data_IF_849835556163
#
_entry.id   IF_849835556163
#
_cell.length_a   1.000
_cell.length_b   1.000
_cell.length_c   1.000
_cell.angle_alpha   90.00
_cell.angle_beta   90.00
_cell.angle_gamma   90.00
#
_symmetry.space_group_name_H-M   'P 1'
#
loop_
_entity.id
_entity.type
_entity.pdbx_description
1 polymer ?
#
# COMPACT_ATOMS: atom_id res chain seq x y z
N UNK A 1 -31.80 12.78 -19.81
CA UNK A 1 -31.12 12.35 -19.02
C UNK A 1 -29.43 12.78 -19.17
N UNK A 2 -28.86 13.80 -18.62
CA UNK A 2 -28.19 14.91 -18.80
C UNK A 2 -26.12 13.61 -19.53
N UNK A 3 -26.04 13.60 -20.39
CA UNK A 3 -24.58 12.61 -20.89
C UNK A 3 -23.42 13.11 -20.29
N UNK A 4 -23.85 14.19 -19.68
CA UNK A 4 -22.50 14.55 -18.57
C UNK A 4 -22.50 13.77 -17.46
N UNK A 5 -23.50 13.41 -16.51
CA UNK A 5 -23.14 12.82 -15.56
C UNK A 5 -22.78 11.05 -15.64
N UNK A 6 -23.02 10.72 -16.66
CA UNK A 6 -22.82 9.87 -17.07
C UNK A 6 -20.89 9.60 -17.65
N UNK A 7 -20.44 10.59 -17.93
CA UNK A 7 -19.11 10.40 -18.07
C UNK A 7 -18.25 10.55 -16.60
N UNK A 8 -18.64 11.42 -15.59
CA UNK A 8 -18.12 11.98 -14.68
C UNK A 8 -18.72 10.93 -12.95
N UNK A 9 -19.34 9.92 -13.58
CA UNK A 9 -19.94 9.14 -12.66
C UNK A 9 -18.93 8.11 -12.39
N UNK A 10 -18.20 7.54 -12.65
CA UNK A 10 -16.85 6.72 -13.09
C UNK A 10 -15.83 7.03 -12.20
N UNK A 11 -15.52 8.35 -12.98
CA UNK A 11 -13.94 9.21 -12.41
C UNK A 11 -14.64 9.37 -11.27
N UNK A 12 -15.70 9.96 -10.68
CA UNK A 12 -15.76 10.25 -9.22
C UNK A 12 -16.03 9.06 -8.33
N UNK A 13 -17.02 8.01 -8.89
CA UNK A 13 -16.46 6.81 -8.14
C UNK A 13 -15.24 6.23 -7.29
N UNK A 14 -13.75 6.09 -8.58
CA UNK A 14 -12.87 5.85 -8.07
C UNK A 14 -12.11 6.97 -7.29
N UNK A 15 -12.36 8.35 -7.68
CA UNK A 15 -11.76 9.02 -6.60
C UNK A 15 -12.03 9.04 -5.10
N UNK A 16 -13.70 8.78 -5.21
CA UNK A 16 -14.43 8.35 -3.73
C UNK A 16 -13.60 7.08 -3.00
N UNK A 17 -13.20 5.86 -4.09
CA UNK A 17 -13.11 5.16 -3.30
C UNK A 17 -11.49 5.03 -2.70
N UNK A 18 -10.65 5.64 -3.50
CA UNK A 18 -9.38 5.88 -3.03
C UNK A 18 -9.38 7.16 -2.12
N UNK A 19 -10.13 7.68 -1.86
CA UNK A 19 -10.00 8.80 -0.47
C UNK A 19 -10.83 8.16 0.53
N UNK A 20 -11.81 7.06 0.57
CA UNK A 20 -12.00 6.08 1.36
C UNK A 20 -11.00 5.34 2.11
N UNK A 21 -9.99 5.09 0.79
CA UNK A 21 -9.23 3.64 1.13
C UNK A 21 -7.75 4.67 2.09
N UNK A 22 -7.67 5.37 1.60
CA UNK A 22 -6.85 6.39 2.19
C UNK A 22 -7.30 7.22 3.52
N UNK A 23 -8.36 7.19 4.22
CA UNK A 23 -8.91 7.60 5.44
C UNK A 23 -8.93 6.21 6.24
N UNK A 24 -9.09 5.06 5.36
CA UNK A 24 -9.25 3.65 6.46
C UNK A 24 -7.49 3.22 6.62
N UNK A 25 -6.84 3.79 5.88
CA UNK A 25 -5.24 3.02 5.99
C UNK A 25 -4.70 3.73 6.83
N UNK A 26 -4.84 5.43 6.84
CA UNK A 26 -4.71 6.20 7.93
C UNK A 26 -5.38 6.30 9.57
N UNK A 27 -6.22 6.10 9.33
CA UNK A 27 -7.39 6.04 10.95
C UNK A 27 -6.86 4.58 11.30
N UNK A 28 -6.88 3.51 10.86
CA UNK A 28 -6.62 2.19 11.50
C UNK A 28 -5.53 2.47 12.31
N UNK A 29 -5.67 1.43 13.73
CA UNK A 29 -4.35 1.05 14.51
C UNK A 29 -2.94 0.57 14.16
N UNK A 30 -2.24 0.53 14.48
CA UNK A 30 -1.35 -0.21 14.02
C UNK A 30 -1.36 -1.87 13.77
N UNK A 31 -1.34 -2.45 12.93
CA UNK A 31 -1.14 -4.07 12.58
C UNK A 31 0.04 -5.16 13.04
N UNK A 32 0.16 -5.64 13.32
CA UNK A 32 1.25 -6.95 14.04
C UNK A 32 1.79 -7.00 12.48
N UNK A 33 1.15 -7.14 11.40
CA UNK A 33 1.79 -7.83 10.28
C UNK A 33 2.41 -6.11 9.43
N UNK A 34 1.75 -5.37 10.09
CA UNK A 34 2.62 -4.00 9.61
C UNK A 34 3.60 -3.86 10.24
N UNK A 35 3.99 -4.02 11.44
CA UNK A 35 5.53 -3.83 12.18
C UNK A 35 6.34 -5.03 11.58
N UNK A 36 5.44 -5.99 11.40
CA UNK A 36 6.51 -7.01 11.04
C UNK A 36 7.42 -6.69 9.60
N UNK A 37 6.67 -6.23 8.77
CA UNK A 37 6.84 -6.33 6.96
C UNK A 37 8.05 -4.88 7.45
N UNK A 38 7.25 -3.38 7.87
CA UNK A 38 8.30 -2.49 7.73
C UNK A 38 9.62 -2.47 8.55
N UNK A 39 9.34 -3.02 9.98
CA UNK A 39 10.90 -3.04 10.11
C UNK A 39 11.75 -3.92 9.50
N UNK A 40 11.11 -5.51 9.08
CA UNK A 40 12.25 -6.04 7.96
C UNK A 40 13.05 -4.95 7.69
N UNK A 41 11.82 -4.59 6.92
CA UNK A 41 12.23 -3.10 5.18
C UNK A 41 13.60 -2.26 6.11
N UNK A 42 13.07 -2.19 7.01
CA UNK A 42 14.27 -0.82 8.11
C UNK A 42 15.27 -1.08 8.27
N UNK A 43 15.32 -2.71 8.86
CA UNK A 43 16.76 -3.79 8.72
C UNK A 43 17.36 -4.01 7.66
N UNK A 44 17.02 -4.02 6.70
CA UNK A 44 17.25 -4.46 5.23
C UNK A 44 18.05 -2.80 4.15
N UNK A 45 17.15 -1.75 5.26
CA UNK A 45 18.30 -0.46 4.92
C UNK A 45 19.22 -0.32 5.64
N UNK A 46 19.63 -0.69 6.79
CA UNK A 46 20.70 -0.69 7.68
C UNK A 46 22.02 -2.10 7.27
N UNK A 47 21.19 -2.94 6.19
CA UNK A 47 22.34 -3.64 5.36
C UNK A 47 22.25 -4.95 6.41
N UNK A 48 21.13 -5.38 7.00
CA UNK A 48 20.68 -6.81 7.82
C UNK A 48 19.86 -7.33 6.56
N UNK A 49 20.16 -8.32 6.42
CA UNK A 49 19.10 -9.38 5.67
C UNK A 49 18.59 -10.55 5.62
N UNK A 50 17.21 -10.61 5.30
CA UNK A 50 16.33 -11.67 5.56
C UNK A 50 16.63 -13.01 5.49
N UNK A 51 17.01 -13.99 6.77
CA UNK A 51 17.47 -15.27 6.66
C UNK A 51 19.18 -15.55 7.01
N UNK A 52 19.65 -14.55 6.63
CA UNK A 52 20.86 -14.36 7.06
C UNK A 52 21.26 -13.72 8.53
N UNK A 53 20.74 -12.79 8.90
CA UNK A 53 20.35 -11.75 9.92
C UNK A 53 19.45 -11.87 10.73
N UNK A 54 18.25 -11.98 10.56
CA UNK A 54 17.32 -12.06 11.31
C UNK A 54 15.94 -13.10 10.38
N UNK A 55 14.86 -13.45 11.22
CA UNK A 55 13.85 -14.53 10.76
C UNK A 55 12.70 -13.86 9.91
N UNK A 56 12.83 -14.22 8.53
CA UNK A 56 11.53 -14.18 8.38
C UNK A 56 10.80 -15.37 7.39
N UNK A 57 9.54 -15.45 7.77
CA UNK A 57 8.66 -16.50 7.87
C UNK A 57 7.99 -16.21 6.09
N UNK A 58 8.04 -15.35 5.59
CA UNK A 58 7.91 -15.04 3.93
C UNK A 58 8.53 -14.83 3.26
N UNK A 59 7.71 -14.57 2.00
CA UNK A 59 9.45 -13.83 0.83
C UNK A 59 9.23 -12.57 1.22
N UNK A 60 10.39 -12.36 0.54
CA UNK A 60 10.79 -11.17 0.66
C UNK A 60 10.59 -9.90 0.15
N UNK A 61 9.60 -10.37 -0.77
CA UNK A 61 9.76 -9.08 -1.64
C UNK A 61 8.91 -7.79 -1.38
N UNK A 62 7.52 -8.28 -0.50
CA UNK A 62 7.25 -6.62 0.30
C UNK A 62 8.02 -6.21 1.16
N UNK A 63 9.30 -6.67 1.82
CA UNK A 63 10.27 -6.30 2.54
C UNK A 63 11.63 -5.53 2.01
N UNK A 64 12.07 -6.13 0.29
CA UNK A 64 12.92 -5.38 -0.37
C UNK A 64 12.14 -4.07 -0.74
N UNK A 65 10.56 -3.75 -1.24
CA UNK A 65 9.66 -2.71 -1.67
C UNK A 65 10.00 -2.10 -0.31
N UNK A 66 9.61 -1.96 0.85
CA UNK A 66 10.03 -1.53 2.33
C UNK A 66 11.08 -0.96 2.32
N UNK A 67 12.10 -1.60 2.01
CA UNK A 67 13.87 -0.93 2.22
C UNK A 67 13.75 0.00 1.41
N UNK A 68 13.80 -0.16 0.36
CA UNK A 68 13.39 0.92 -1.26
C UNK A 68 12.66 2.26 -0.73
N UNK A 69 11.04 2.20 0.15
CA UNK A 69 11.01 3.24 0.63
C UNK A 69 11.88 3.93 1.85
N UNK A 70 12.31 3.09 2.91
CA UNK A 70 13.22 3.32 3.97
C UNK A 70 14.25 4.23 3.44
N UNK A 71 14.71 3.87 2.27
CA UNK A 71 15.90 4.61 1.65
C UNK A 71 15.45 6.02 0.98
N UNK A 72 14.13 5.90 0.75
CA UNK A 72 13.68 7.59 0.10
C UNK A 72 13.30 8.32 1.06
N UNK A 73 12.44 8.05 2.27
CA UNK A 73 12.09 8.77 3.38
C UNK A 73 12.07 8.28 4.80
N UNK A 74 12.10 8.72 5.92
CA UNK A 74 12.45 8.38 6.78
C UNK A 74 10.57 7.87 7.45
N UNK A 75 10.02 8.62 6.58
CA UNK A 75 8.24 8.49 6.97
C UNK A 75 7.97 6.75 7.01
N UNK A 76 8.22 5.62 7.17
CA UNK A 76 8.14 4.45 6.23
C UNK A 76 6.72 3.91 6.69
N UNK A 77 6.43 4.47 8.11
CA UNK A 77 4.38 3.79 8.44
C UNK A 77 3.68 4.78 7.07
N UNK A 78 3.86 5.62 6.84
CA UNK A 78 3.09 6.55 6.15
C UNK A 78 3.20 5.72 5.03
N UNK A 79 4.41 5.97 4.55
CA UNK A 79 4.88 5.46 2.72
C UNK A 79 4.12 4.37 2.78
N UNK A 80 4.55 3.07 3.49
CA UNK A 80 3.85 1.80 3.53
C UNK A 80 2.41 2.01 3.30
N UNK A 81 1.54 2.65 3.94
CA UNK A 81 -0.17 2.85 4.24
C UNK A 81 -0.29 3.47 3.30
N UNK A 82 0.06 4.34 2.40
CA UNK A 82 -0.20 4.99 1.01
C UNK A 82 0.49 4.07 0.01
N UNK A 83 0.78 3.00 0.21
CA UNK A 83 1.65 2.14 -1.27
C UNK A 83 0.38 1.32 -0.67
N UNK A 84 0.05 0.90 0.21
CA UNK A 84 -1.13 -0.29 0.26
C UNK A 84 -2.48 0.02 -0.05
N UNK A 85 -2.77 1.49 0.26
CA UNK A 85 -4.17 2.04 -0.47
C UNK A 85 -3.99 2.18 -1.96
N UNK A 86 -2.89 2.46 -2.65
CA UNK A 86 -2.70 2.75 -4.02
C UNK A 86 -2.97 0.94 -4.82
N UNK A 87 -2.01 0.63 -4.22
CA UNK A 87 -2.19 -1.04 -4.84
C UNK A 87 -3.61 -1.81 -4.42
N UNK A 88 -4.23 -1.44 -3.50
CA UNK A 88 -5.63 -1.96 -3.29
C UNK A 88 -6.92 -1.28 -3.88
N UNK A 89 -6.63 0.05 -4.07
CA UNK A 89 -7.17 1.19 -5.51
C UNK A 89 -7.13 0.55 -6.59
N UNK A 90 -5.66 0.23 -6.97
CA UNK A 90 -4.99 -0.54 -8.49
C UNK A 90 -5.78 -1.92 -8.46
N UNK A 91 -6.08 -2.65 -7.87
CA UNK A 91 -6.55 -4.05 -7.91
C UNK A 91 -8.04 -3.80 -7.84
N UNK A 92 -8.95 -2.74 -7.44
CA UNK A 92 -10.10 -2.92 -7.23
C UNK A 92 -10.79 -2.16 -8.82
N UNK A 93 -9.77 -1.14 -9.52
CA UNK A 93 -10.07 -0.47 -10.50
C UNK A 93 -9.58 -1.33 -11.61
N UNK A 94 -8.64 -2.32 -11.89
CA UNK A 94 -8.74 -3.69 -12.49
C UNK A 94 -10.23 -4.86 -12.56
N UNK A 95 -10.46 -5.06 -11.05
CA UNK A 95 -11.21 -5.91 -10.99
C UNK A 95 -12.54 -5.37 -11.87
N UNK A 96 -13.12 -3.84 -11.88
CA UNK A 96 -13.69 -3.28 -11.96
C UNK A 96 -14.02 -2.98 -13.89
N UNK A 97 -12.43 -2.88 -14.23
CA UNK A 97 -12.83 -2.99 -15.47
C UNK A 97 -13.02 -4.62 -16.28
N UNK A 98 -13.33 -5.89 -15.92
CA UNK A 98 -13.54 -7.04 -15.93
C UNK A 98 -15.28 -7.38 -15.68
N UNK A 99 -15.82 -6.47 -14.78
CA UNK A 99 -17.30 -6.60 -14.54
C UNK A 99 -17.98 -5.55 -15.57
N UNK A 100 -17.54 -4.54 -16.34
CA UNK A 100 -18.35 -3.21 -17.18
C UNK A 100 -17.75 -4.12 -18.26
#
# INVERSE_FOLDING_TARGET
>A
MNRAFAKWGPRAVAALLLAWLLLVALTQPLNHDEHQFLTAGWLMRHGQWPWRDFPLFQVPLLPLWYALLAMATDWLLLAGRLTAALAAWGVLLWVWRWCV
#
